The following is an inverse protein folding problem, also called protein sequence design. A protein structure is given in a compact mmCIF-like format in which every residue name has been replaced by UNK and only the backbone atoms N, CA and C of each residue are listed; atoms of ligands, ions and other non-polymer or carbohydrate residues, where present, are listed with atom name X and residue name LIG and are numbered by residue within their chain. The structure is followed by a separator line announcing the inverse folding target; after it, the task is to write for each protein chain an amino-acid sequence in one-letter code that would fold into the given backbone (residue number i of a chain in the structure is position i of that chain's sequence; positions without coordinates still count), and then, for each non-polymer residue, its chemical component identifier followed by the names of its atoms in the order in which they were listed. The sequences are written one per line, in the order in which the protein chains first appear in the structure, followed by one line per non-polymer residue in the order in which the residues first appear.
data_IF_590281751749
#
_entry.id   IF_590281751749
#
_cell.length_a   1.000
_cell.length_b   1.000
_cell.length_c   1.000
_cell.angle_alpha   90.00
_cell.angle_beta   90.00
_cell.angle_gamma   90.00
#
_symmetry.space_group_name_H-M   'P 1'
#
loop_
_entity.id
_entity.type
_entity.pdbx_description
1 polymer ?
#
# COMPACT_ATOMS: atom_id res chain seq x y z
N UNK A 1 -12.36 -13.73 -8.61
CA UNK A 1 -11.99 -12.44 -8.32
C UNK A 1 -11.59 -11.83 -9.11
N UNK A 2 -12.26 -10.57 -9.07
CA UNK A 2 -12.01 -9.89 -10.15
C UNK A 2 -11.68 -8.22 -9.44
N UNK A 3 -10.18 -7.52 -10.23
CA UNK A 3 -10.04 -6.39 -9.44
C UNK A 3 -10.67 -5.45 -10.64
N UNK A 4 -10.62 -4.12 -9.28
CA UNK A 4 -11.22 -2.90 -10.02
C UNK A 4 -10.07 -1.94 -9.92
N UNK A 5 -9.81 -1.54 -10.39
CA UNK A 5 -8.56 -0.36 -10.75
C UNK A 5 -8.93 0.73 -11.99
N UNK A 6 -9.48 1.07 -12.16
CA UNK A 6 -10.37 1.82 -13.23
C UNK A 6 -11.49 3.00 -12.86
N UNK A 7 -11.82 3.97 -13.53
CA UNK A 7 -12.71 5.11 -12.76
C UNK A 7 -14.01 4.09 -13.71
N UNK A 8 -14.30 3.68 -14.79
CA UNK A 8 -15.56 3.01 -15.33
C UNK A 8 -15.38 1.67 -14.85
N UNK A 9 -14.47 0.61 -13.70
CA UNK A 9 -14.39 -0.24 -13.48
C UNK A 9 -15.45 -0.04 -12.31
N UNK A 10 -14.77 1.07 -11.20
CA UNK A 10 -15.10 1.61 -10.00
C UNK A 10 -16.45 1.65 -9.97
N UNK A 11 -16.98 2.95 -11.04
CA UNK A 11 -18.46 2.87 -11.34
C UNK A 11 -19.70 1.51 -11.40
N UNK A 12 -18.45 0.85 -11.88
CA UNK A 12 -19.81 -0.88 -12.01
C UNK A 12 -19.52 -1.42 -11.30
N UNK A 13 -18.93 -1.10 -9.93
CA UNK A 13 -18.51 -2.36 -9.03
C UNK A 13 -19.30 -3.08 -8.27
N UNK A 14 -20.54 -2.50 -8.41
CA UNK A 14 -21.57 -3.51 -7.61
C UNK A 14 -21.95 -4.52 -8.45
N UNK A 15 -22.53 -3.82 -10.05
CA UNK A 15 -22.63 -4.72 -10.86
C UNK A 15 -21.93 -5.77 -11.19
N UNK A 16 -20.15 -5.48 -11.13
CA UNK A 16 -19.17 -6.89 -11.19
C UNK A 16 -19.70 -7.73 -10.19
N UNK A 17 -19.81 -7.01 -8.92
CA UNK A 17 -19.85 -7.63 -8.02
C UNK A 17 -21.09 -8.56 -7.54
N UNK A 18 -22.46 -8.36 -8.54
CA UNK A 18 -23.13 -9.34 -8.64
C UNK A 18 -23.46 -10.14 -9.40
N UNK A 19 -22.09 -10.00 -10.49
CA UNK A 19 -22.49 -11.45 -11.65
C UNK A 19 -22.05 -12.58 -11.02
N UNK A 20 -23.04 -13.63 -11.52
CA UNK A 20 -22.44 -14.88 -10.86
C UNK A 20 -21.72 -15.53 -11.15
N UNK A 21 -20.69 -16.25 -9.57
CA UNK A 21 -19.55 -16.79 -9.83
C UNK A 21 -18.45 -15.83 -9.52
N UNK A 22 -19.25 -14.39 -9.41
CA UNK A 22 -17.95 -13.11 -9.14
C UNK A 22 -17.85 -13.65 -7.32
N UNK A 23 -16.96 -14.16 -6.55
CA UNK A 23 -16.73 -14.41 -4.98
C UNK A 23 -16.06 -13.33 -4.07
N UNK A 24 -15.21 -12.35 -5.22
CA UNK A 24 -14.45 -11.61 -4.50
C UNK A 24 -14.27 -10.43 -5.54
N UNK A 25 -14.60 -9.11 -4.82
CA UNK A 25 -13.53 -7.39 -5.42
C UNK A 25 -12.18 -7.18 -5.21
N UNK A 26 -11.25 -7.36 -5.81
CA UNK A 26 -9.86 -6.42 -5.26
C UNK A 26 -9.76 -5.05 -5.71
N UNK A 27 -9.55 -3.87 -5.10
CA UNK A 27 -9.59 -2.66 -5.15
C UNK A 27 -8.19 -2.77 -5.42
N UNK A 28 -7.70 -1.64 -6.67
CA UNK A 28 -6.48 -1.82 -6.91
C UNK A 28 -5.95 -0.31 -7.03
N UNK A 29 -5.72 0.32 -5.67
CA UNK A 29 -5.67 1.54 -5.50
C UNK A 29 -4.57 2.44 -6.86
N UNK A 30 -3.48 1.54 -7.00
CA UNK A 30 -2.20 2.57 -7.60
C UNK A 30 -2.36 2.44 -9.05
N UNK A 31 -3.09 1.60 -9.73
CA UNK A 31 -3.94 1.76 -10.92
C UNK A 31 -4.94 2.44 -11.35
N UNK A 32 -6.12 2.52 -10.23
CA UNK A 32 -7.22 3.58 -10.26
C UNK A 32 -6.82 4.94 -9.82
N UNK A 33 -4.78 5.21 -9.18
CA UNK A 33 -5.05 6.95 -9.46
C UNK A 33 -4.35 6.68 -10.41
N UNK A 34 -3.78 6.11 -11.35
CA UNK A 34 -3.13 6.46 -12.47
C UNK A 34 -4.30 6.66 -13.65
N UNK A 35 -5.67 5.99 -13.38
CA UNK A 35 -6.80 5.64 -14.52
C UNK A 35 -7.28 7.40 -14.18
N UNK A 36 -7.11 8.15 -12.83
CA UNK A 36 -7.78 9.47 -12.49
C UNK A 36 -6.61 10.29 -13.02
N UNK A 37 -5.70 10.19 -13.26
CA UNK A 37 -4.81 11.19 -13.68
C UNK A 37 -3.30 11.57 -12.52
N UNK A 38 -3.59 10.86 -11.21
CA UNK A 38 -2.52 10.37 -10.35
C UNK A 38 -2.04 9.52 -10.25
N UNK A 39 -0.86 9.37 -11.10
CA UNK A 39 -0.01 8.43 -11.21
C UNK A 39 0.85 8.11 -10.41
N UNK A 40 1.17 6.80 -9.34
CA UNK A 40 1.97 7.23 -8.35
C UNK A 40 1.16 7.41 -6.89
N UNK A 41 -0.18 8.61 -6.66
CA UNK A 41 -0.56 9.00 -6.10
C UNK A 41 -1.89 8.18 -5.25
N UNK A 42 -2.19 7.09 -4.99
CA UNK A 42 -3.44 6.85 -4.53
C UNK A 42 -3.53 7.60 -3.08
N UNK A 43 -3.41 8.26 -2.56
CA UNK A 43 -3.55 9.22 -1.37
C UNK A 43 -4.21 9.86 -2.24
N UNK A 44 -4.29 10.75 -2.78
CA UNK A 44 -4.82 11.82 -3.53
C UNK A 44 -6.56 12.04 -2.84
N UNK A 45 -6.98 12.79 -2.77
CA UNK A 45 -8.49 13.02 -2.16
C UNK A 45 -9.46 12.40 -3.30
N UNK A 46 -9.21 13.03 -4.53
CA UNK A 46 -9.85 12.49 -5.20
C UNK A 46 -10.21 10.57 -5.84
N UNK A 47 -8.83 10.25 -5.51
CA UNK A 47 -8.58 8.59 -5.93
C UNK A 47 -9.46 7.91 -5.18
N UNK A 48 -8.82 7.97 -3.40
CA UNK A 48 -9.64 7.96 -2.33
C UNK A 48 -10.93 7.59 -2.23
N UNK A 49 -12.15 9.33 -2.72
CA UNK A 49 -13.31 9.12 -2.93
C UNK A 49 -13.66 8.42 -3.72
N UNK A 50 -13.93 8.36 -4.93
CA UNK A 50 -13.70 7.13 -6.18
C UNK A 50 -13.88 5.08 -5.25
N UNK A 51 -12.51 5.24 -4.70
CA UNK A 51 -11.97 3.98 -3.88
C UNK A 51 -12.91 3.69 -2.58
N UNK A 52 -13.74 5.32 -2.16
CA UNK A 52 -14.57 4.74 -0.65
C UNK A 52 -15.85 3.91 -1.44
N UNK A 53 -16.43 5.03 -2.90
CA UNK A 53 -17.86 4.87 -3.39
C UNK A 53 -17.96 3.22 -3.57
N UNK A 54 -16.64 2.79 -4.38
CA UNK A 54 -16.30 1.76 -4.99
C UNK A 54 -16.53 0.42 -3.71
N UNK A 55 -16.06 1.13 -3.17
CA UNK A 55 -15.93 -0.25 -1.23
C UNK A 55 -17.73 -0.28 -1.08
N UNK A 56 -17.89 0.82 -0.41
CA UNK A 56 -19.80 0.89 -0.35
C UNK A 56 -20.51 0.41 -1.57
N UNK A 57 -20.01 0.70 -2.75
CA UNK A 57 -21.08 -0.27 -3.85
C UNK A 57 -20.82 -1.91 -3.48
N UNK A 58 -19.60 -2.04 -3.72
CA UNK A 58 -19.35 -3.60 -3.09
C UNK A 58 -19.99 -4.27 -2.43
N UNK A 59 -20.08 -3.51 -0.86
CA UNK A 59 -20.16 -4.17 0.18
C UNK A 59 -22.02 -3.67 0.67
N UNK A 60 -22.75 -3.13 -0.59
CA UNK A 60 -24.40 -3.21 -0.95
C UNK A 60 -24.67 -3.57 -1.84
N UNK A 61 -23.84 -4.42 -2.89
CA UNK A 61 -24.68 -5.44 -3.62
C UNK A 61 -24.92 -6.48 -3.37
N UNK A 62 -24.89 -6.33 -1.88
CA UNK A 62 -26.07 -8.24 -1.40
C UNK A 62 -26.98 -7.82 -1.22
N UNK A 63 -28.26 -7.77 -1.66
CA UNK A 63 -29.93 -7.87 -1.43
C UNK A 63 -30.04 -9.58 -1.04
N UNK A 64 -30.22 -9.48 -0.17
CA UNK A 64 -30.77 -11.16 0.01
C UNK A 64 -30.12 -12.30 -0.79
N UNK A 65 -28.50 -11.93 -1.04
CA UNK A 65 -27.54 -13.09 -1.49
C UNK A 65 -25.85 -12.76 -0.74
N UNK A 66 -25.29 -14.46 -0.50
CA UNK A 66 -23.68 -13.81 0.09
C UNK A 66 -23.33 -12.88 -1.15
N UNK A 67 -22.67 -11.35 -0.44
CA UNK A 67 -22.51 -10.29 -1.50
C UNK A 67 -21.02 -11.28 -1.64
N UNK A 68 -19.88 -10.43 -3.16
CA UNK A 68 -18.62 -10.85 -3.00
C UNK A 68 -17.45 -9.74 -2.17
N UNK A 69 -16.66 -10.91 -1.52
CA UNK A 69 -15.65 -10.67 -0.73
C UNK A 69 -15.19 -9.52 -0.82
N UNK A 70 -14.67 -8.15 -0.62
CA UNK A 70 -14.37 -7.04 -0.77
C UNK A 70 -12.55 -7.23 -0.39
N UNK A 71 -11.68 -7.22 -0.99
CA UNK A 71 -10.39 -7.41 -1.34
C UNK A 71 -9.54 -6.04 -1.42
N UNK A 72 -8.03 -6.06 -0.93
CA UNK A 72 -7.27 -5.01 -1.43
C UNK A 72 -5.66 -5.20 -0.63
N UNK A 73 -4.75 -4.82 -1.17
CA UNK A 73 -3.34 -4.44 0.02
C UNK A 73 -3.41 -2.67 1.08
N UNK A 74 -2.89 -3.05 1.68
CA UNK A 74 -2.62 -2.49 2.74
C UNK A 74 -1.31 -1.41 2.28
N UNK A 75 -1.38 -0.20 2.52
CA UNK A 75 -0.25 0.86 2.11
C UNK A 75 -0.14 1.59 3.20
N UNK A 76 1.40 2.57 2.86
CA UNK A 76 1.92 3.18 4.15
C UNK A 76 1.04 4.51 4.87
N UNK A 77 -0.06 4.80 3.76
CA UNK A 77 -1.25 5.72 4.36
C UNK A 77 -2.25 5.33 4.53
N UNK A 78 -2.58 4.02 4.37
CA UNK A 78 -4.02 3.36 4.55
C UNK A 78 -3.75 1.78 5.13
N UNK A 79 -3.55 1.51 6.59
CA UNK A 79 -3.25 0.33 6.98
C UNK A 79 -3.91 -0.80 7.00
N UNK A 80 -4.03 -1.92 7.27
CA UNK A 80 -4.46 -2.94 7.62
C UNK A 80 -6.07 -2.74 8.36
N UNK A 81 -5.72 -2.29 9.20
CA UNK A 81 -7.05 -2.12 10.64
C UNK A 81 -8.00 -1.11 10.08
N UNK A 82 -7.52 0.10 9.32
CA UNK A 82 -8.55 0.87 8.77
C UNK A 82 -9.21 0.20 7.08
N UNK A 83 -8.68 -0.86 6.65
CA UNK A 83 -9.18 -1.38 6.00
C UNK A 83 -10.39 -2.49 6.16
N UNK A 84 -9.98 -3.32 7.19
CA UNK A 84 -10.87 -4.44 8.51
C UNK A 84 -12.10 -3.35 8.91
N UNK A 85 -11.65 -1.92 9.32
CA UNK A 85 -12.71 -1.27 9.59
C UNK A 85 -13.95 -0.90 8.88
N UNK A 86 -13.26 -0.84 7.36
CA UNK A 86 -14.30 -0.48 6.63
C UNK A 86 -14.92 -1.82 5.91
N UNK A 87 -14.13 -3.54 6.16
CA UNK A 87 -15.09 -4.34 5.93
C UNK A 87 -14.88 -4.95 4.74
N UNK A 88 -13.58 -4.52 4.34
CA UNK A 88 -12.63 -5.88 3.59
C UNK A 88 -12.69 -7.06 4.42
N UNK A 89 -12.85 -7.80 3.73
CA UNK A 89 -12.51 -9.61 4.40
C UNK A 89 -11.24 -10.47 3.91
N UNK A 90 -10.49 -9.80 2.92
CA UNK A 90 -9.01 -10.06 2.42
C UNK A 90 -8.05 -9.07 2.61
N UNK A 91 -7.52 -8.97 3.74
CA UNK A 91 -6.53 -7.65 3.02
C UNK A 91 -4.76 -8.19 3.25
N UNK A 92 -4.15 -8.39 1.76
CA UNK A 92 -2.36 -8.08 1.90
C UNK A 92 -1.92 -7.17 2.17
N UNK A 93 -1.62 -7.17 3.31
CA UNK A 93 -0.71 -6.47 4.05
C UNK A 93 0.65 -6.04 3.97
N UNK A 94 1.49 -6.89 3.30
CA UNK A 94 2.67 -6.34 2.66
C UNK A 94 2.95 -7.12 1.49
N UNK A 95 4.06 -7.22 0.45
CA UNK A 95 4.75 -7.44 -0.85
C UNK A 95 6.08 -8.45 -0.43
N UNK A 96 6.72 -9.78 -0.48
CA UNK A 96 7.47 -10.36 -0.05
C UNK A 96 8.87 -9.54 -0.91
N UNK A 97 8.83 -8.87 -2.30
CA UNK A 97 9.58 -7.94 -2.55
C UNK A 97 9.96 -7.22 -2.15
N UNK A 98 9.34 -6.07 -1.61
CA UNK A 98 9.23 -4.92 -0.61
C UNK A 98 9.73 -5.32 0.58
N UNK A 99 9.52 -6.39 0.94
CA UNK A 99 9.70 -6.70 2.17
C UNK A 99 11.47 -7.53 2.31
N UNK A 100 11.66 -7.75 0.84
CA UNK A 100 13.18 -8.70 1.12
C UNK A 100 14.10 -7.28 0.41
N UNK A 101 13.73 -6.19 -0.58
CA UNK A 101 14.36 -5.11 -0.54
C UNK A 101 14.47 -3.86 1.12
N UNK A 102 13.74 -4.29 1.72
CA UNK A 102 13.97 -3.14 2.54
C UNK A 102 14.70 -3.73 3.78
N UNK A 103 14.62 -5.06 3.56
CA UNK A 103 15.56 -5.80 4.51
C UNK A 103 17.27 -5.59 4.29
N UNK A 104 17.48 -5.78 2.88
CA UNK A 104 18.31 -6.31 1.80
C UNK A 104 19.02 -4.81 2.12
N UNK A 105 18.65 -3.10 1.84
CA UNK A 105 18.88 -1.89 1.51
C UNK A 105 18.99 -1.86 3.74
N UNK A 106 18.30 -2.20 4.19
CA UNK A 106 18.80 -2.22 6.00
C UNK A 106 20.08 -2.58 6.14
N UNK A 107 20.50 -3.46 5.91
CA UNK A 107 21.73 -4.62 5.86
C UNK A 107 22.98 -3.80 6.29
N UNK A 108 22.58 -3.29 4.22
CA UNK A 108 23.33 -2.34 4.09
C UNK A 108 23.77 -1.21 4.60
N UNK A 109 22.79 0.02 4.84
CA UNK A 109 22.75 0.80 5.82
C UNK A 109 23.37 0.62 6.98
N UNK A 110 22.97 -0.57 7.79
CA UNK A 110 23.88 -0.94 9.05
C UNK A 110 25.58 -0.82 9.19
N UNK A 111 25.91 -1.80 7.98
CA UNK A 111 27.20 -1.48 7.38
C UNK A 111 27.72 -0.06 7.42
N UNK A 112 27.14 0.71 6.24
CA UNK A 112 27.85 1.94 5.95
C UNK A 112 27.44 3.10 7.46
N UNK A 113 26.83 2.43 8.36
CA UNK A 113 26.92 3.51 9.60
C UNK A 113 27.90 3.06 10.97
N UNK A 114 28.48 1.83 10.35
CA UNK A 114 29.35 1.64 11.17
C UNK A 114 31.20 2.06 10.12
N UNK A 115 31.28 1.86 9.36
CA UNK A 115 32.08 2.93 8.67
C UNK A 115 32.51 4.74 9.15
N UNK A 116 30.88 5.14 9.30
CA UNK A 116 30.94 6.82 9.45
C UNK A 116 31.70 6.86 10.61
N UNK A 117 31.28 5.96 11.92
CA UNK A 117 31.32 5.83 13.26
C UNK A 117 33.22 6.21 13.05
N UNK A 118 33.82 4.96 12.56
CA UNK A 118 35.21 4.86 12.45
C UNK A 118 36.04 6.18 12.03
N UNK A 119 35.30 6.62 10.48
CA UNK A 119 36.17 7.86 9.92
C UNK A 119 36.11 9.13 10.96
N UNK A 120 35.18 9.18 12.07
CA UNK A 120 35.09 10.00 12.62
C UNK A 120 35.51 9.71 14.12
N UNK A 121 35.71 8.49 14.64
CA UNK A 121 36.39 8.45 15.44
C UNK A 121 38.03 8.42 14.88
N UNK A 122 38.28 8.00 13.99
CA UNK A 122 39.77 8.28 13.45
C UNK A 122 40.37 10.03 13.12
N UNK A 123 38.99 10.82 12.77
CA UNK A 123 39.26 12.25 12.57
C UNK A 123 39.50 12.89 14.23
N UNK A 124 38.84 12.29 14.70
CA UNK A 124 38.79 13.32 16.21
C UNK A 124 40.23 12.66 17.02
N UNK A 125 40.83 11.52 16.87
CA UNK A 125 42.15 11.09 17.37
C UNK A 125 43.50 11.81 16.62
N UNK A 126 43.28 11.98 15.51
CA UNK A 126 44.14 13.17 14.15
C UNK A 126 44.32 14.11 14.92
N UNK A 127 42.89 14.64 15.35
CA UNK A 127 42.89 16.27 16.21
C UNK A 127 43.44 16.47 17.16
N UNK A 128 43.00 15.59 17.84
CA UNK A 128 43.63 15.46 19.87
C UNK A 128 45.30 14.89 19.50
N UNK A 129 45.56 14.37 18.54
CA UNK A 129 47.19 14.17 18.55
C UNK A 129 47.81 15.75 18.40
N UNK A 130 47.16 16.32 16.97
CA UNK A 130 47.78 17.65 16.20
C UNK A 130 47.75 18.84 17.43
N UNK A 131 46.87 18.76 18.22
CA UNK A 131 46.66 20.09 19.12
C UNK A 131 47.66 19.46 20.28
N UNK A 132 47.99 18.58 20.47
CA UNK A 132 49.04 18.12 21.82
C UNK A 132 50.39 17.86 21.70
N UNK A 133 51.33 18.52 20.47
CA UNK A 133 52.49 18.91 20.26
C UNK A 133 52.80 20.60 20.37
#
# INVERSE_FOLDING_TARGET
MCQVETVDGADKAAEIAAVDGVDAIQMGPLDLSASLGYLWDPGHKKVKGVLREAEKAVLGSSEGKKGAFLCGFAMPHDPPEELRNRGYHMVSGTVDTGLFCSAAVEDVLRFKRCLKSEVVEEEEEEEKKYWSE
#
